data_IF_371546533326
#
_entry.id   IF_371546533326
#
_cell.length_a   1.000
_cell.length_b   1.000
_cell.length_c   1.000
_cell.angle_alpha   90.00
_cell.angle_beta   90.00
_cell.angle_gamma   90.00
#
_symmetry.space_group_name_H-M   'P 1'
#
loop_
_entity.id
_entity.type
_entity.pdbx_description
1 polymer ?
#
# COMPACT_ATOMS: atom_id res chain seq x y z
N UNK A 1 4.34 -13.55 9.26
CA UNK A 1 3.35 -12.88 7.55
C UNK A 1 2.72 -14.16 6.98
N UNK A 2 1.71 -13.87 6.16
CA UNK A 2 0.87 -15.01 5.55
C UNK A 2 0.99 -14.19 4.43
N UNK A 3 0.73 -15.05 3.47
CA UNK A 3 0.24 -14.10 1.99
C UNK A 3 -0.94 -14.69 1.48
N UNK A 4 -2.04 -13.70 1.90
CA UNK A 4 -3.87 -14.57 1.38
C UNK A 4 -4.28 -14.12 0.26
N UNK A 5 -3.51 -13.60 -0.56
CA UNK A 5 -3.71 -13.81 -2.23
C UNK A 5 -3.48 -15.01 -2.40
N UNK A 6 -4.05 -15.04 -3.85
CA UNK A 6 -3.67 -16.72 -4.97
C UNK A 6 -2.36 -15.82 -5.44
N UNK A 7 -1.99 -14.73 -5.69
CA UNK A 7 -0.93 -14.46 -6.48
C UNK A 7 -0.11 -14.44 -5.28
N UNK A 8 1.34 -15.05 -5.30
CA UNK A 8 2.33 -14.39 -4.35
C UNK A 8 3.10 -13.23 -4.64
N UNK A 9 3.50 -12.57 -4.24
CA UNK A 9 4.75 -11.32 -4.13
C UNK A 9 6.29 -12.51 -4.41
N UNK A 10 6.52 -11.34 -5.40
CA UNK A 10 8.23 -12.09 -6.08
C UNK A 10 8.94 -11.39 -4.73
N UNK A 11 10.00 -12.18 -5.08
CA UNK A 11 11.12 -11.53 -3.93
C UNK A 11 11.78 -10.13 -3.57
N UNK A 12 11.69 -9.56 -4.41
CA UNK A 12 12.02 -7.96 -4.59
C UNK A 12 10.77 -7.27 -3.60
N UNK A 13 9.12 -7.47 -4.41
CA UNK A 13 8.04 -7.10 -3.83
C UNK A 13 8.11 -7.33 -2.32
N UNK A 14 8.43 -8.90 -2.02
CA UNK A 14 8.79 -9.01 -0.65
C UNK A 14 9.42 -8.29 0.19
N UNK A 15 10.45 -7.96 -0.23
CA UNK A 15 11.71 -6.99 0.14
C UNK A 15 11.03 -5.74 0.86
N UNK A 16 10.65 -5.17 -0.76
CA UNK A 16 9.98 -3.58 -1.07
C UNK A 16 8.73 -3.82 0.13
N UNK A 17 7.65 -4.68 0.28
CA UNK A 17 6.90 -4.69 1.18
C UNK A 17 7.19 -4.75 2.76
N UNK A 18 8.44 -5.50 3.14
CA UNK A 18 8.84 -5.17 4.68
C UNK A 18 9.69 -3.92 4.99
N UNK A 19 9.99 -3.47 3.59
CA UNK A 19 10.64 -1.92 3.79
C UNK A 19 9.72 -1.10 4.28
N UNK A 20 8.26 -1.39 3.60
CA UNK A 20 7.35 -0.20 3.48
C UNK A 20 6.46 -0.31 4.64
N UNK A 21 6.62 -1.37 4.84
CA UNK A 21 5.91 -1.71 6.48
C UNK A 21 6.46 -1.11 7.76
N UNK A 22 8.11 -1.31 7.65
CA UNK A 22 9.23 -0.78 8.45
C UNK A 22 8.63 0.70 8.71
N UNK A 23 8.85 1.58 7.41
CA UNK A 23 8.57 3.32 7.12
C UNK A 23 7.23 3.26 7.81
N UNK A 24 5.92 2.40 7.47
CA UNK A 24 4.80 2.82 8.18
C UNK A 24 4.39 2.72 9.36
N UNK A 25 5.41 1.67 10.30
CA UNK A 25 5.70 1.89 11.96
C UNK A 25 6.06 3.57 11.94
N UNK A 26 6.72 4.08 11.39
CA UNK A 26 7.21 5.64 11.79
C UNK A 26 6.29 6.93 11.36
N UNK A 27 5.15 6.36 10.36
CA UNK A 27 4.36 7.40 10.04
C UNK A 27 3.15 7.45 10.68
N UNK A 28 2.92 9.36 10.61
CA UNK A 28 1.28 9.35 11.02
C UNK A 28 0.20 8.66 10.52
N UNK A 29 -0.44 7.69 11.43
CA UNK A 29 -1.81 7.77 11.16
C UNK A 29 -2.92 8.54 11.00
N UNK A 30 -3.90 8.26 9.63
CA UNK A 30 -3.93 6.71 9.24
C UNK A 30 -2.77 6.63 8.04
N UNK A 31 -1.67 5.94 7.61
CA UNK A 31 -0.55 5.67 6.93
C UNK A 31 -0.59 4.98 6.11
N UNK A 32 -0.27 5.25 4.84
CA UNK A 32 -0.43 4.75 3.51
C UNK A 32 0.92 4.89 2.93
N UNK A 33 2.03 3.86 2.81
CA UNK A 33 3.31 4.04 2.18
C UNK A 33 3.59 3.34 1.13
N UNK A 34 3.97 3.83 -0.53
CA UNK A 34 4.29 3.12 -1.54
C UNK A 34 5.80 3.36 -1.33
N UNK A 35 6.28 2.16 -1.45
CA UNK A 35 8.08 1.65 -2.17
C UNK A 35 7.63 0.92 -3.27
N UNK A 36 9.19 1.45 -3.82
CA UNK A 36 9.43 0.59 -5.12
C UNK A 36 11.08 0.78 -5.47
N UNK A 37 11.75 -0.73 -5.11
CA UNK A 37 13.37 -0.50 -5.40
C UNK A 37 13.85 0.06 -4.28
N UNK A 38 13.60 -0.48 -2.76
CA UNK A 38 14.02 0.10 -1.48
C UNK A 38 13.95 1.78 -1.30
N UNK A 39 12.96 2.37 -2.19
CA UNK A 39 12.92 3.83 -1.99
C UNK A 39 11.24 4.35 -1.99
N UNK A 40 10.95 5.11 -0.69
CA UNK A 40 9.97 5.60 -0.58
C UNK A 40 9.59 6.36 -1.85
N UNK A 41 8.35 5.71 -2.13
CA UNK A 41 8.03 6.55 -3.90
C UNK A 41 6.84 7.24 -2.95
N UNK A 42 5.67 7.12 -2.50
CA UNK A 42 4.65 8.42 -2.18
C UNK A 42 4.70 7.79 -0.48
N UNK A 43 4.05 9.18 0.12
CA UNK A 43 3.63 8.50 1.52
C UNK A 43 2.62 9.59 1.67
N UNK A 44 1.17 9.00 1.73
CA UNK A 44 0.16 9.80 2.73
C UNK A 44 0.21 9.31 4.48
N UNK A 45 -0.14 10.56 5.08
CA UNK A 45 -0.33 10.36 6.44
C UNK A 45 -1.40 11.61 6.93
N UNK A 46 -1.93 11.24 8.65
CA UNK A 46 -2.52 11.99 9.36
C UNK A 46 -3.91 12.02 8.48
N UNK A 47 -4.19 11.24 7.52
CA UNK A 47 -5.71 11.49 7.47
C UNK A 47 -6.93 10.73 7.95
N UNK A 48 -8.17 11.10 8.37
CA UNK A 48 -9.35 10.61 8.51
C UNK A 48 -9.82 9.42 8.09
N UNK A 49 -9.17 9.40 6.61
CA UNK A 49 -9.70 8.34 6.00
C UNK A 49 -8.33 7.68 5.28
N UNK A 50 -8.26 6.10 5.38
CA UNK A 50 -7.44 5.45 4.63
C UNK A 50 -7.22 5.80 2.90
N UNK A 51 -8.57 5.62 2.23
CA UNK A 51 -8.79 6.23 1.15
C UNK A 51 -7.84 7.67 0.57
N UNK A 52 -7.94 8.71 1.07
CA UNK A 52 -7.72 10.17 1.26
C UNK A 52 -5.63 9.91 1.34
N UNK A 53 -5.28 8.55 2.38
CA UNK A 53 -3.79 8.95 2.58
C UNK A 53 -3.61 7.75 1.21
N UNK A 54 -4.11 7.18 0.65
CA UNK A 54 -3.87 6.36 -0.60
C UNK A 54 -3.74 7.61 -2.09
N UNK A 55 -4.85 8.15 -1.78
CA UNK A 55 -4.81 9.29 -3.17
C UNK A 55 -3.97 10.71 -2.80
N UNK A 56 -3.56 10.76 -1.25
CA UNK A 56 -2.52 12.12 -1.59
C UNK A 56 -1.23 10.98 -1.75
N UNK A 57 -1.25 10.55 -1.63
CA UNK A 57 0.70 9.60 -1.66
C UNK A 57 0.61 9.64 -3.26
N UNK A 58 -0.52 9.28 -4.03
CA UNK A 58 -0.61 8.94 -5.48
C UNK A 58 -0.41 9.99 -6.11
N UNK A 59 -1.01 11.28 -5.42
CA UNK A 59 -0.86 12.79 -6.24
C UNK A 59 0.63 13.01 -6.35
N UNK A 60 1.05 12.96 -4.85
CA UNK A 60 2.31 13.65 -4.59
C UNK A 60 3.34 12.98 -5.52
N UNK A 61 3.36 11.92 -5.87
CA UNK A 61 3.94 11.06 -6.54
C UNK A 61 3.65 11.36 -8.40
N UNK A 62 2.57 11.62 -8.92
CA UNK A 62 2.04 12.15 -9.92
C UNK A 62 3.09 13.36 -10.29
N UNK A 63 2.86 14.37 -9.40
CA UNK A 63 2.93 16.07 -8.95
C UNK A 63 4.77 15.52 -9.48
N UNK A 64 5.37 14.87 -8.49
CA UNK A 64 6.89 14.94 -8.77
C UNK A 64 6.86 14.14 -10.07
N UNK A 65 6.72 13.44 -10.87
CA UNK A 65 6.77 13.03 -11.95
C UNK A 65 6.49 14.22 -13.13
N UNK A 66 5.67 14.67 -12.95
CA UNK A 66 5.91 15.77 -14.45
C UNK A 66 7.11 16.71 -13.50
N UNK A 67 7.15 17.11 -12.36
CA UNK A 67 8.25 17.88 -11.95
C UNK A 67 9.22 17.64 -12.58
N UNK A 68 10.12 16.62 -12.33
CA UNK A 68 10.91 15.45 -13.33
C UNK A 68 11.13 14.97 -14.41
N UNK A 69 10.10 15.93 -15.43
CA UNK A 69 9.92 14.90 -16.77
C UNK A 69 9.65 13.14 -16.77
N UNK A 70 9.33 12.74 -15.92
CA UNK A 70 9.23 10.91 -15.75
C UNK A 70 8.22 10.56 -16.66
N UNK A 71 8.23 9.69 -17.58
CA UNK A 71 7.03 8.70 -18.52
C UNK A 71 6.13 8.45 -17.59
N UNK A 72 6.28 7.83 -16.09
CA UNK A 72 5.47 7.82 -15.16
C UNK A 72 5.38 8.02 -13.67
N UNK A 73 4.64 8.09 -13.05
CA UNK A 73 4.76 8.11 -11.25
C UNK A 73 5.28 6.60 -10.76
N UNK A 74 6.90 7.29 -10.28
CA UNK A 74 7.05 6.22 -9.35
C UNK A 74 6.66 5.01 -8.95
N UNK A 75 5.40 5.35 -8.51
CA UNK A 75 3.89 4.38 -7.54
C UNK A 75 4.01 3.41 -8.77
N UNK A 76 4.07 3.39 -10.14
CA UNK A 76 3.76 2.80 -10.76
C UNK A 76 4.65 1.35 -10.84
N UNK A 77 4.37 0.31 -10.44
CA UNK A 77 4.71 -1.24 -10.68
C UNK A 77 5.18 -1.26 -8.80
N UNK A 78 5.18 -0.14 -7.90
CA UNK A 78 5.24 -0.21 -6.39
C UNK A 78 4.22 -1.20 -5.55
N UNK A 79 4.96 -1.69 -4.23
CA UNK A 79 4.08 -2.02 -3.30
C UNK A 79 3.85 -0.71 -2.45
N UNK A 80 2.70 -1.32 -1.38
CA UNK A 80 1.66 -0.22 -0.88
C UNK A 80 2.02 -1.49 0.77
N UNK A 81 2.30 -0.42 1.76
CA UNK A 81 2.13 -0.55 2.90
C UNK A 81 1.07 0.09 4.07
N UNK A 82 0.09 -0.49 4.66
CA UNK A 82 -0.91 0.28 5.67
C UNK A 82 -0.92 -0.14 6.92
N UNK A 83 -0.21 1.12 7.55
CA UNK A 83 -0.40 0.56 8.93
C UNK A 83 -1.67 -0.16 9.98
N UNK A 84 -2.46 -0.08 9.38
CA UNK A 84 -3.82 -1.06 9.51
C UNK A 84 -4.57 -1.44 9.05
N UNK A 85 -5.35 -2.53 9.16
CA UNK A 85 -6.62 -2.99 8.18
C UNK A 85 -7.21 -2.04 6.88
N UNK A 86 -7.53 -2.42 5.95
CA UNK A 86 -8.35 -1.91 5.07
C UNK A 86 -9.70 -2.26 5.66
N UNK A 87 -10.74 -1.37 5.82
CA UNK A 87 -12.46 -1.85 6.31
C UNK A 87 -13.07 -2.48 5.23
N UNK A 88 -12.81 -1.75 3.71
CA UNK A 88 -13.38 -2.22 3.03
C UNK A 88 -12.25 -1.89 1.43
N UNK A 89 -12.92 -2.63 0.67
CA UNK A 89 -11.87 -2.53 -0.79
C UNK A 89 -11.43 -1.64 -1.52
N UNK A 90 -11.88 0.02 -1.47
CA UNK A 90 -12.07 0.74 -1.87
C UNK A 90 -10.70 1.53 -1.52
N UNK A 91 -10.14 1.66 -0.62
CA UNK A 91 -8.97 2.04 -0.26
C UNK A 91 -7.52 1.14 -1.08
N UNK A 92 -7.84 -0.18 -0.78
CA UNK A 92 -6.76 -1.13 -1.78
C UNK A 92 -6.51 -0.94 -3.24
N UNK A 93 -8.35 -0.37 -3.67
CA UNK A 93 -8.53 -0.04 -4.79
C UNK A 93 -7.62 1.01 -5.91
N UNK A 94 -8.15 1.99 -4.56
CA UNK A 94 -7.16 3.00 -4.44
C UNK A 94 -5.76 3.15 -4.85
N UNK A 95 -5.15 2.18 -4.37
CA UNK A 95 -3.96 1.80 -4.27
C UNK A 95 -3.30 1.30 -5.51
N UNK A 96 -4.37 0.13 -6.17
CA UNK A 96 -4.28 -0.42 -7.00
C UNK A 96 -3.60 0.17 -8.59
N UNK A 97 -5.15 1.00 -8.41
CA UNK A 97 -4.97 2.60 -9.19
C UNK A 97 -3.69 3.30 -9.63
N UNK A 98 -3.18 3.75 -8.32
CA UNK A 98 -2.09 4.75 -8.52
C UNK A 98 -0.61 3.70 -9.29
N UNK A 99 -1.13 1.95 -9.29
CA UNK A 99 -0.14 1.58 -9.75
C UNK A 99 0.65 0.43 -8.53
N UNK A 100 0.11 0.16 -7.70
CA UNK A 100 0.84 -0.90 -6.70
C UNK A 100 0.30 -2.34 -7.18
N UNK A 101 1.64 -3.12 -7.10
CA UNK A 101 1.43 -4.77 -7.34
C UNK A 101 0.97 -5.26 -6.22
N UNK A 102 1.43 -5.44 -5.68
CA UNK A 102 1.44 -5.61 -3.40
C UNK A 102 1.23 -5.16 -2.52
N UNK A 103 0.33 -5.45 -1.52
CA UNK A 103 0.16 -4.77 -0.34
C UNK A 103 1.05 -6.21 0.50
N UNK A 104 1.24 -4.63 1.99
CA UNK A 104 0.94 -5.15 3.44
C UNK A 104 -0.06 -4.75 4.20
N UNK A 105 -0.56 -5.31 5.43
CA UNK A 105 -1.33 -4.87 6.17
C UNK A 105 -1.39 -5.79 7.45
N UNK A 106 -2.07 -5.36 8.28
CA UNK A 106 -2.26 -6.40 9.49
C UNK A 106 -3.03 -7.41 9.07
N UNK A 107 -4.42 -7.12 8.31
CA UNK A 107 -5.49 -7.75 8.26
C UNK A 107 -6.47 -8.12 9.60
N UNK A 108 -7.23 -8.20 9.93
CA UNK A 108 -8.52 -8.49 11.14
C UNK A 108 -9.51 -7.66 10.72
N UNK A 109 -10.57 -7.33 9.32
CA UNK A 109 -11.37 -6.62 9.36
C UNK A 109 -12.44 -7.41 9.14
N UNK A 110 -13.40 -7.33 9.83
CA UNK A 110 -14.76 -8.15 9.42
C UNK A 110 -15.00 -8.23 7.97
N UNK A 111 -14.00 -7.89 7.35
CA UNK A 111 -14.75 -8.01 5.59
C UNK A 111 -13.05 -8.27 5.12
N UNK A 112 -11.87 -8.42 6.05
CA UNK A 112 -11.11 -8.80 5.37
C UNK A 112 -11.91 -10.09 3.63
N UNK A 113 -12.37 -10.82 3.65
CA UNK A 113 -12.90 -11.91 2.73
C UNK A 113 -13.05 -10.84 1.13
N UNK A 114 -13.96 -9.78 1.67
CA UNK A 114 -14.48 -9.03 0.30
C UNK A 114 -12.94 -8.18 -0.15
N UNK A 115 -11.97 -7.59 0.75
CA UNK A 115 -10.58 -7.23 0.57
C UNK A 115 -9.63 -8.18 -0.34
N UNK A 116 -9.99 -9.68 0.56
CA UNK A 116 -9.00 -10.44 -0.68
C UNK A 116 -9.42 -10.72 -1.89
N UNK A 117 -10.67 -10.91 -2.04
CA UNK A 117 -10.90 -11.33 -3.30
C UNK A 117 -10.85 -10.35 -4.08
N UNK A 118 -11.25 -8.80 -4.16
CA UNK A 118 -10.79 -7.87 -4.86
C UNK A 118 -9.40 -7.60 -4.74
N UNK A 119 -8.52 -7.89 -4.07
CA UNK A 119 -6.83 -8.27 -4.13
C UNK A 119 -6.71 -8.63 -5.38
N UNK A 120 -7.40 -10.37 -5.34
CA UNK A 120 -7.38 -11.39 -6.25
C UNK A 120 -7.47 -11.06 -7.71
N UNK A 121 -9.20 -10.07 -7.85
CA UNK A 121 -10.20 -9.74 -8.70
C UNK A 121 -8.40 -8.86 -9.72
N UNK A 122 -8.02 -7.68 -9.13
CA UNK A 122 -7.21 -6.90 -9.22
C UNK A 122 -5.75 -7.64 -9.28
N UNK A 123 -5.63 -8.77 -9.07
CA UNK A 123 -4.15 -9.07 -9.39
C UNK A 123 -3.10 -9.15 -8.39
N UNK A 124 -3.59 -8.30 -7.73
CA UNK A 124 -2.85 -8.29 -6.31
C UNK A 124 -2.17 -9.03 -5.98
N UNK A 125 -0.96 -9.28 -4.96
CA UNK A 125 -0.16 -9.80 -4.08
C UNK A 125 -0.54 -9.16 -2.79
N UNK A 126 -1.11 -9.94 -1.34
CA UNK A 126 -1.75 -9.19 -0.30
C UNK A 126 -1.28 -10.01 0.47
N UNK A 127 -0.08 -9.44 1.82
CA UNK A 127 0.31 -10.15 2.87
C UNK A 127 -0.05 -9.77 4.10
N UNK A 128 -0.38 -10.46 5.47
CA UNK A 128 -1.03 -9.95 6.21
C UNK A 128 0.24 -9.85 7.38
N UNK A 129 0.21 -9.29 8.30
CA UNK A 129 1.43 -9.24 9.07
C UNK A 129 0.59 -9.69 10.95
N UNK A 130 -0.26 -9.50 11.04
CA UNK A 130 -1.11 -9.82 12.36
C UNK A 130 -0.44 -8.84 13.49
N UNK A 131 -0.34 -7.63 13.06
CA UNK A 131 0.24 -6.62 14.30
C UNK A 131 -0.27 -4.99 13.47
N UNK A 132 -0.90 -4.11 14.42
CA UNK A 132 -1.28 -2.98 13.66
C UNK A 132 0.11 -2.29 14.11
N UNK A 133 0.17 -1.01 13.54
CA UNK A 133 1.33 0.00 14.03
C UNK A 133 0.48 1.19 14.01
N UNK A 134 -0.14 1.67 14.79
CA UNK A 134 -1.29 2.71 14.64
C UNK A 134 -0.49 3.73 15.60
N UNK A 135 0.05 5.32 15.08
CA UNK A 135 0.51 6.56 15.68
C UNK A 135 -0.21 7.58 15.22
N UNK A 136 -0.97 7.77 16.75
CA UNK A 136 -0.81 9.50 16.24
C UNK A 136 0.08 10.36 15.79
#
# INVERSE_FOLDING_TARGET
LSVVTKRAPSEQEMADLLFAWKVAKHVKSNAIVYVKEGATVGVGAGQMSRVDSCRIAARKAQDMAELLGLEAPLTQGSVVASDAFFPFADGLLTAAEAGATAVIQPGGSMRDEDVIAAADAAGLAMVFTGMRHFRH
#
